data_IF_194434627215
#
_entry.id   IF_194434627215
#
_cell.length_a   1.000
_cell.length_b   1.000
_cell.length_c   1.000
_cell.angle_alpha   90.00
_cell.angle_beta   90.00
_cell.angle_gamma   90.00
#
_symmetry.space_group_name_H-M   'P 1'
#
loop_
_entity.id
_entity.type
_entity.pdbx_description
1 polymer ?
#
# COMPACT_ATOMS: atom_id res chain seq x y z
N UNK A 1 -13.09 -5.22 7.52
CA UNK A 1 -11.80 -5.83 6.65
C UNK A 1 -10.72 -5.14 7.94
N UNK A 2 -9.59 -5.55 7.90
CA UNK A 2 -8.49 -4.97 8.84
C UNK A 2 -7.22 -4.69 7.58
N UNK A 3 -6.79 -3.70 7.67
CA UNK A 3 -5.65 -3.27 6.96
C UNK A 3 -4.30 -3.05 8.35
N UNK A 4 -3.03 -3.48 7.92
CA UNK A 4 -1.88 -3.11 8.44
C UNK A 4 -0.70 -3.40 8.10
N UNK A 5 0.48 -3.01 8.38
CA UNK A 5 1.93 -3.16 8.12
C UNK A 5 1.83 -4.98 7.25
N UNK A 6 2.12 -4.70 5.86
CA UNK A 6 3.23 -6.34 5.28
C UNK A 6 4.40 -6.43 6.48
N UNK A 7 3.94 -7.46 6.86
CA UNK A 7 5.38 -8.45 8.13
C UNK A 7 6.73 -8.11 7.28
N UNK A 8 6.77 -8.06 6.04
CA UNK A 8 8.54 -7.73 5.61
C UNK A 8 8.69 -6.69 5.41
N UNK A 9 7.19 -5.50 4.86
CA UNK A 9 7.42 -4.37 5.19
C UNK A 9 8.15 -3.39 6.29
N UNK A 10 7.28 -4.30 7.23
CA UNK A 10 7.13 -3.82 8.60
C UNK A 10 8.79 -4.19 9.36
N UNK A 11 9.08 -5.17 8.95
CA UNK A 11 10.97 -5.69 9.71
C UNK A 11 11.55 -4.39 9.40
N UNK A 12 11.67 -3.87 8.57
CA UNK A 12 12.44 -2.32 8.60
C UNK A 12 11.81 -1.23 9.34
N UNK A 13 11.08 -1.36 10.16
CA UNK A 13 11.00 -0.11 11.46
C UNK A 13 10.10 -0.69 12.82
N UNK A 14 10.81 -0.66 14.07
CA UNK A 14 10.14 -1.32 14.95
C UNK A 14 8.99 -1.18 15.11
N UNK A 15 8.00 -0.11 15.24
CA UNK A 15 6.92 0.26 15.74
C UNK A 15 6.13 -0.56 14.07
N UNK A 16 6.27 -0.55 12.97
CA UNK A 16 5.18 -0.84 12.54
C UNK A 16 5.16 -2.67 12.35
N UNK A 17 6.57 -3.12 12.72
CA UNK A 17 6.71 -4.40 13.15
C UNK A 17 5.77 -5.24 14.22
N UNK A 18 5.65 -4.30 15.23
CA UNK A 18 4.76 -4.24 16.34
C UNK A 18 3.51 -3.87 16.47
N UNK A 19 3.27 -3.22 15.39
CA UNK A 19 1.45 -2.89 15.05
C UNK A 19 1.03 -3.53 13.88
N UNK A 20 2.07 -4.62 13.09
CA UNK A 20 1.46 -5.85 12.22
C UNK A 20 1.54 -6.74 13.74
N UNK A 21 2.10 -7.22 14.61
CA UNK A 21 1.88 -8.09 15.46
C UNK A 21 0.63 -8.24 16.39
N UNK A 22 0.41 -6.91 16.72
CA UNK A 22 -1.17 -6.54 17.59
C UNK A 22 -2.38 -6.54 16.66
N UNK A 23 -1.95 -5.77 15.45
CA UNK A 23 -3.60 -6.46 14.75
C UNK A 23 -3.23 -7.96 14.48
N UNK A 24 -2.94 -8.37 13.97
CA UNK A 24 -2.38 -9.81 13.65
C UNK A 24 -3.05 -11.09 14.75
N UNK A 25 -2.72 -10.45 16.00
CA UNK A 25 -2.94 -11.20 17.11
C UNK A 25 -4.45 -10.83 17.22
N UNK A 26 -4.72 -9.39 17.61
CA UNK A 26 -6.32 -8.82 18.30
C UNK A 26 -7.42 -9.48 16.50
N UNK A 27 -6.66 -9.48 15.61
CA UNK A 27 -7.57 -10.30 14.04
C UNK A 27 -8.02 -11.36 14.49
N UNK A 28 -7.22 -12.42 14.94
CA UNK A 28 -6.93 -13.78 15.30
C UNK A 28 -8.61 -14.06 16.27
N UNK A 29 -8.23 -13.01 17.00
CA UNK A 29 -9.25 -12.75 18.02
C UNK A 29 -10.28 -12.43 18.12
N UNK A 30 -10.96 -11.93 17.22
CA UNK A 30 -12.09 -11.32 16.95
C UNK A 30 -12.24 -11.62 15.75
N UNK A 31 -12.16 -13.02 14.87
CA UNK A 31 -12.59 -13.69 13.89
C UNK A 31 -14.00 -14.57 14.31
N UNK A 32 -14.50 -14.98 15.28
CA UNK A 32 -15.76 -15.54 15.79
C UNK A 32 -16.71 -14.32 16.25
N UNK A 33 -16.41 -12.73 16.48
CA UNK A 33 -17.06 -12.15 17.19
C UNK A 33 -18.31 -11.52 16.38
N UNK A 34 -19.51 -11.87 16.77
CA UNK A 34 -20.36 -11.07 15.71
C UNK A 34 -20.24 -9.35 14.96
N UNK A 35 -20.34 -9.70 13.47
CA UNK A 35 -19.77 -8.65 12.94
C UNK A 35 -17.99 -7.90 13.28
N UNK A 36 -17.23 -9.00 13.58
CA UNK A 36 -15.90 -9.07 13.55
C UNK A 36 -15.29 -9.06 12.34
N UNK A 37 -14.12 -8.69 12.32
CA UNK A 37 -13.48 -8.18 10.89
C UNK A 37 -13.35 -9.99 10.23
N UNK A 38 -13.53 -10.23 8.89
CA UNK A 38 -13.31 -11.24 8.21
C UNK A 38 -11.85 -11.58 7.54
N UNK A 39 -11.32 -10.60 6.90
CA UNK A 39 -10.05 -10.30 6.13
C UNK A 39 -9.41 -9.52 6.75
N UNK A 40 -8.12 -10.08 6.91
CA UNK A 40 -6.94 -8.82 6.99
C UNK A 40 -5.94 -9.13 5.83
N UNK A 41 -4.93 -7.62 5.51
CA UNK A 41 -4.14 -7.42 4.90
C UNK A 41 -2.88 -6.53 5.57
N UNK A 42 -1.78 -7.03 4.25
CA UNK A 42 -0.79 -5.98 5.06
C UNK A 42 -0.54 -5.05 3.91
N UNK A 43 -0.33 -4.04 4.01
CA UNK A 43 0.43 -2.55 3.38
C UNK A 43 2.01 -2.30 3.34
N UNK A 44 2.39 -2.19 1.92
CA UNK A 44 3.65 -2.07 1.55
C UNK A 44 4.00 -0.78 1.53
N UNK A 45 3.19 0.16 1.05
CA UNK A 45 2.71 1.61 0.45
C UNK A 45 3.35 1.97 -0.92
N UNK A 46 5.15 1.14 -0.87
CA UNK A 46 5.73 1.48 -2.16
C UNK A 46 6.50 0.16 -2.50
N UNK A 47 5.48 -0.10 -3.29
CA UNK A 47 5.70 -1.40 -4.81
C UNK A 47 7.00 -1.27 -5.20
N UNK A 48 7.34 -1.92 -5.79
CA UNK A 48 9.08 -1.49 -6.73
C UNK A 48 8.23 -1.34 -8.23
N UNK A 49 7.45 -1.45 -8.62
CA UNK A 49 6.48 -1.35 -9.72
C UNK A 49 5.73 0.08 -9.72
N UNK A 50 5.13 0.52 -8.73
CA UNK A 50 4.81 1.90 -8.14
C UNK A 50 5.96 3.03 -8.47
N UNK A 51 7.06 2.68 -7.64
CA UNK A 51 8.22 3.37 -7.72
C UNK A 51 9.05 3.11 -8.92
N UNK A 52 8.66 2.05 -10.07
CA UNK A 52 9.39 1.80 -11.35
C UNK A 52 8.70 3.03 -11.97
N UNK A 53 7.29 3.15 -12.11
CA UNK A 53 6.43 3.82 -12.63
C UNK A 53 6.48 5.90 -12.59
N UNK A 54 6.66 5.72 -11.41
CA UNK A 54 7.87 6.60 -10.55
C UNK A 54 8.91 7.21 -11.86
N UNK A 55 9.40 6.55 -11.34
CA UNK A 55 11.00 6.49 -12.25
C UNK A 55 10.85 6.93 -13.37
N UNK A 56 10.19 6.33 -14.30
CA UNK A 56 10.15 6.20 -15.60
C UNK A 56 9.63 7.63 -16.13
N UNK A 57 8.60 7.34 -15.51
CA UNK A 57 7.75 9.39 -15.48
C UNK A 57 9.10 10.39 -15.54
N UNK A 58 9.66 10.41 -14.22
CA UNK A 58 11.14 11.03 -14.17
C UNK A 58 11.84 11.19 -15.46
N UNK A 59 12.12 10.09 -16.06
CA UNK A 59 13.22 9.86 -17.09
C UNK A 59 12.85 10.71 -18.29
N UNK A 60 11.28 10.29 -18.82
CA UNK A 60 10.64 10.50 -19.82
C UNK A 60 10.72 12.01 -19.74
N UNK A 61 10.33 13.16 -18.62
CA UNK A 61 10.27 14.13 -18.67
C UNK A 61 11.88 15.30 -18.32
N UNK A 62 12.69 14.17 -18.43
CA UNK A 62 14.14 14.66 -18.30
C UNK A 62 14.36 15.04 -16.96
N UNK A 63 14.12 14.56 -16.08
CA UNK A 63 14.18 14.99 -14.85
C UNK A 63 15.12 13.82 -13.94
N UNK A 64 15.91 14.51 -13.72
CA UNK A 64 16.83 13.79 -12.00
C UNK A 64 15.53 12.73 -11.36
N UNK A 65 15.61 11.54 -11.87
CA UNK A 65 15.09 10.54 -10.74
C UNK A 65 15.29 10.49 -9.46
N UNK A 66 14.50 10.58 -8.03
CA UNK A 66 14.99 10.31 -6.73
C UNK A 66 14.67 9.04 -6.43
N UNK A 67 13.93 8.25 -7.60
CA UNK A 67 14.06 6.68 -7.34
C UNK A 67 14.80 5.50 -7.65
N UNK A 68 16.15 5.55 -8.07
CA UNK A 68 16.80 5.14 -8.49
C UNK A 68 17.53 3.96 -7.79
N UNK A 69 17.79 4.87 -6.22
CA UNK A 69 18.24 3.96 -5.42
C UNK A 69 17.51 3.09 -4.51
N UNK A 70 16.35 3.46 -4.67
CA UNK A 70 15.02 2.74 -4.28
C UNK A 70 14.95 1.53 -4.70
N UNK A 71 14.71 1.38 -6.51
CA UNK A 71 14.94 0.34 -7.19
C UNK A 71 15.92 -0.43 -6.94
N UNK A 72 17.09 -0.11 -6.56
CA UNK A 72 17.92 -1.17 -6.33
C UNK A 72 17.70 -2.27 -5.07
N UNK A 73 17.21 -1.68 -3.95
CA UNK A 73 16.70 -1.92 -3.11
C UNK A 73 15.09 -2.97 -2.75
N UNK A 74 14.53 -2.48 -3.84
CA UNK A 74 13.14 -2.80 -3.68
C UNK A 74 13.13 -4.26 -3.81
N UNK A 75 12.44 -5.08 -3.00
CA UNK A 75 12.60 -6.66 -3.52
C UNK A 75 11.19 -6.77 -4.86
N UNK A 76 11.31 -8.11 -5.30
CA UNK A 76 10.12 -8.26 -6.17
C UNK A 76 8.64 -8.49 -5.91
N UNK A 77 7.85 -8.07 -6.12
CA UNK A 77 6.78 -7.83 -5.42
C UNK A 77 5.58 -9.26 -5.65
N UNK A 78 4.94 -9.28 -4.27
CA UNK A 78 3.95 -9.79 -4.24
C UNK A 78 2.74 -9.01 -3.73
N UNK A 79 1.48 -8.65 -4.00
CA UNK A 79 0.16 -8.31 -3.57
C UNK A 79 -0.58 -9.30 -4.43
N UNK A 80 -1.56 -9.83 -3.89
CA UNK A 80 -3.13 -10.45 -4.42
C UNK A 80 -4.42 -9.39 -4.45
N UNK A 81 -4.23 -8.06 -4.20
CA UNK A 81 -5.35 -7.16 -4.16
C UNK A 81 -4.92 -5.71 -4.49
N UNK A 82 -5.25 -5.01 -5.12
CA UNK A 82 -5.30 -3.62 -6.08
C UNK A 82 -6.22 -3.21 -6.01
N UNK A 83 -6.22 -1.79 -5.78
CA UNK A 83 -7.63 -0.94 -5.43
C UNK A 83 -7.18 0.25 -6.63
N UNK A 84 -8.19 0.71 -7.08
CA UNK A 84 -7.99 1.61 -7.75
C UNK A 84 -8.18 3.10 -6.86
N UNK A 85 -7.22 3.85 -6.90
CA UNK A 85 -7.62 5.22 -6.37
C UNK A 85 -6.90 6.81 -6.89
N UNK A 86 -7.06 6.21 -8.11
CA UNK A 86 -6.64 7.82 -8.74
C UNK A 86 -7.60 8.40 -8.58
N UNK A 87 -9.15 8.67 -8.34
CA UNK A 87 -9.86 9.66 -8.28
C UNK A 87 -9.71 10.09 -7.13
N UNK A 88 -8.82 9.53 -6.28
CA UNK A 88 -8.57 9.88 -4.48
C UNK A 88 -7.15 10.01 -4.18
N UNK A 89 -6.14 10.47 -5.58
CA UNK A 89 -4.85 10.88 -5.58
C UNK A 89 -4.75 11.78 -4.71
N UNK A 90 -5.29 13.08 -5.42
CA UNK A 90 -5.30 14.22 -4.92
C UNK A 90 -5.75 14.69 -3.21
N UNK A 91 -6.59 13.68 -2.93
CA UNK A 91 -7.14 13.82 -0.98
C UNK A 91 -5.83 13.27 -0.86
N UNK A 92 -5.47 12.32 -0.75
CA UNK A 92 -4.14 11.44 -0.14
C UNK A 92 -2.84 12.19 -0.56
N UNK A 93 -2.45 13.04 -1.02
CA UNK A 93 -1.73 14.02 -1.08
C UNK A 93 -1.98 15.58 -0.56
N UNK A 94 -2.92 15.83 -0.39
CA UNK A 94 -3.28 17.02 0.23
C UNK A 94 -3.37 16.51 1.89
N UNK A 95 -3.38 15.50 2.05
CA UNK A 95 -3.47 14.93 3.58
C UNK A 95 -2.40 14.86 4.04
N UNK A 96 -1.30 14.38 2.87
CA UNK A 96 0.74 14.40 3.22
C UNK A 96 0.90 15.40 3.28
N UNK A 97 0.59 16.86 2.83
CA UNK A 97 1.15 17.79 2.86
C UNK A 97 0.97 18.45 3.89
N UNK A 98 -0.40 18.15 5.36
CA UNK A 98 -0.63 18.23 6.22
C UNK A 98 0.52 18.21 7.36
N UNK A 99 1.18 16.76 6.91
CA UNK A 99 1.76 16.56 7.62
C UNK A 99 3.99 17.11 7.44
N UNK A 100 3.17 18.68 7.74
CA UNK A 100 4.66 19.93 7.61
C UNK A 100 5.76 19.61 8.57
N UNK A 101 5.62 18.72 9.59
CA UNK A 101 6.58 18.67 10.53
C UNK A 101 7.99 17.15 10.50
N UNK A 102 7.00 16.91 9.15
CA UNK A 102 7.48 14.68 8.73
C UNK A 102 7.89 15.45 7.41
N UNK A 103 7.30 15.68 6.71
CA UNK A 103 7.34 15.95 5.19
C UNK A 103 7.52 17.13 4.68
N UNK A 104 9.12 17.78 4.40
CA UNK A 104 8.65 19.55 3.78
C UNK A 104 7.57 19.24 2.26
N UNK A 105 7.45 20.42 2.14
CA UNK A 105 6.61 20.43 0.85
C UNK A 105 7.07 20.36 -0.49
N UNK A 106 8.60 20.04 -0.38
CA UNK A 106 9.27 19.98 -1.53
C UNK A 106 9.85 18.94 -1.63
N UNK A 107 9.75 18.29 -0.64
CA UNK A 107 10.57 16.92 -0.46
C UNK A 107 10.28 15.98 -1.94
N UNK A 108 11.36 15.95 -2.37
CA UNK A 108 11.35 15.47 -4.37
C UNK A 108 10.41 13.66 -4.41
N UNK A 109 11.18 12.65 -3.25
CA UNK A 109 10.52 11.40 -3.46
C UNK A 109 8.83 11.78 -3.64
N UNK A 110 7.90 12.33 -2.63
CA UNK A 110 6.64 12.52 -2.88
C UNK A 110 6.11 13.64 -3.93
N UNK A 111 7.08 14.58 -3.76
CA UNK A 111 6.61 16.20 -5.00
C UNK A 111 6.95 16.15 -5.99
N UNK A 112 7.50 15.50 -6.37
CA UNK A 112 8.90 15.07 -7.94
C UNK A 112 7.67 15.12 -8.93
N UNK A 113 6.39 14.13 -8.70
CA UNK A 113 5.80 14.07 -9.63
C UNK A 113 4.39 15.27 -9.25
N UNK A 114 4.26 15.89 -10.55
CA UNK A 114 3.19 17.30 -10.10
C UNK A 114 1.82 15.83 -9.67
N UNK A 115 0.37 16.89 -9.42
CA UNK A 115 -0.64 16.55 -9.09
C UNK A 115 -1.58 15.98 -10.03
N UNK A 116 -1.71 16.83 -11.25
CA UNK A 116 -1.99 16.56 -12.35
C UNK A 116 -1.51 14.93 -13.28
N UNK A 117 -0.21 14.91 -13.20
CA UNK A 117 -0.05 13.47 -12.84
C UNK A 117 -0.05 12.44 -12.51
N UNK A 118 0.30 12.43 -11.10
CA UNK A 118 0.65 11.51 -10.17
C UNK A 118 -1.13 10.44 -9.93
N UNK A 119 -1.74 11.11 -10.23
CA UNK A 119 -3.15 10.51 -10.53
C UNK A 119 -2.92 9.13 -11.33
N UNK A 120 -2.10 9.89 -12.94
CA UNK A 120 -1.71 8.73 -13.84
C UNK A 120 -0.66 7.88 -13.71
N UNK A 121 0.28 8.36 -13.28
CA UNK A 121 1.37 7.32 -12.99
C UNK A 121 1.44 5.84 -12.48
N UNK A 122 0.89 5.95 -11.31
CA UNK A 122 0.00 5.06 -10.57
C UNK A 122 -1.41 5.05 -9.78
N UNK A 123 -2.30 4.92 -10.34
CA UNK A 123 -3.82 5.12 -9.88
C UNK A 123 -3.88 3.65 -9.06
N UNK A 124 -3.42 2.92 -8.09
CA UNK A 124 -3.10 1.85 -7.28
C UNK A 124 -2.68 2.06 -6.37
N UNK A 125 -3.30 1.55 -5.07
CA UNK A 125 -3.09 1.18 -3.79
C UNK A 125 -2.96 -0.45 -3.86
N UNK A 126 -1.80 -1.01 -3.00
CA UNK A 126 -1.80 -2.68 -3.57
C UNK A 126 -1.53 -3.16 -1.65
N UNK A 127 -1.82 -4.73 -2.00
CA UNK A 127 -2.67 -5.29 -0.17
C UNK A 127 -2.22 -6.38 -0.53
N UNK A 128 -1.63 -7.41 0.16
CA UNK A 128 -1.16 -8.88 0.35
C UNK A 128 -2.48 -9.21 1.46
N UNK A 129 -2.96 -10.25 0.97
CA UNK A 129 -4.21 -10.77 1.63
C UNK A 129 -3.11 -11.73 3.03
N UNK A 130 -3.43 -11.43 4.29
CA UNK A 130 -2.80 -12.11 5.22
C UNK A 130 -3.58 -13.17 5.62
N UNK A 131 -4.52 -12.84 5.86
CA UNK A 131 -5.32 -14.13 6.71
C UNK A 131 -7.06 -14.19 6.30
N UNK A 132 -8.20 -14.99 6.35
CA UNK A 132 -9.27 -15.28 6.12
C UNK A 132 -9.60 -15.41 7.50
N UNK A 133 -10.73 -15.09 8.26
CA UNK A 133 -11.45 -15.97 9.25
C UNK A 133 -12.18 -17.11 8.79
N UNK A 134 -12.26 -18.20 9.89
CA UNK A 134 -12.34 -19.35 9.68
C UNK A 134 -13.80 -19.59 9.38
N UNK A 135 -14.22 -20.29 8.26
CA UNK A 135 -15.35 -20.85 7.36
C UNK A 135 -15.91 -19.45 6.60
N UNK A 136 -14.79 -18.42 5.94
CA UNK A 136 -14.89 -17.96 4.97
C UNK A 136 -13.98 -18.66 4.02
N UNK A 137 -14.41 -18.75 2.47
CA UNK A 137 -13.45 -19.05 1.60
C UNK A 137 -13.41 -18.16 0.81
N UNK A 138 -12.39 -17.23 0.21
CA UNK A 138 -12.92 -16.97 -0.56
C UNK A 138 -12.31 -17.35 -2.01
N UNK A 139 -13.34 -17.22 -2.80
CA UNK A 139 -12.61 -17.86 -4.52
C UNK A 139 -11.47 -17.89 -4.55
N UNK A 140 -10.51 -19.20 -4.80
CA UNK A 140 -9.17 -19.08 -4.98
C UNK A 140 -8.99 -17.78 -6.19
N UNK A 141 -8.15 -16.57 -6.07
CA UNK A 141 -8.79 -16.26 -7.00
C UNK A 141 -7.61 -15.60 -8.10
N UNK A 142 -8.31 -16.88 -9.74
CA UNK A 142 -7.66 -16.72 -10.67
C UNK A 142 -6.47 -15.13 -10.81
N UNK A 143 -6.90 -14.65 -10.53
CA UNK A 143 -7.07 -12.54 -10.56
C UNK A 143 -6.70 -12.18 -9.62
N UNK A 144 -5.83 -10.56 -9.42
CA UNK A 144 -6.07 -9.80 -8.60
C UNK A 144 -7.31 -9.35 -8.03
N UNK A 145 -7.66 -9.62 -6.38
CA UNK A 145 -8.53 -8.60 -5.96
C UNK A 145 -8.66 -7.22 -6.12
N UNK A 146 -9.62 -6.66 -6.72
CA UNK A 146 -9.80 -5.09 -6.84
C UNK A 146 -10.81 -4.71 -5.63
N UNK A 147 -11.52 -5.21 -4.76
CA UNK A 147 -12.21 -4.87 -3.38
C UNK A 147 -11.87 -5.24 -2.35
N UNK A 148 -11.60 -5.05 -1.20
CA UNK A 148 -11.80 -5.33 0.21
C UNK A 148 -12.67 -6.11 0.56
N UNK A 149 -13.59 -5.66 0.02
CA UNK A 149 -14.87 -6.25 0.64
C UNK A 149 -15.22 -7.54 -0.07
N UNK A 150 -14.79 -8.17 -1.31
CA UNK A 150 -15.19 -9.11 -2.05
C UNK A 150 -15.89 -10.27 -1.17
N UNK A 151 -16.52 -10.82 -1.46
CA UNK A 151 -16.79 -12.12 -0.67
C UNK A 151 -17.25 -12.16 0.99
N UNK A 152 -17.73 -10.81 0.98
CA UNK A 152 -17.67 -10.64 2.92
C UNK A 152 -19.54 -10.21 2.92
#
# INVERSE_FOLDING_TARGET
VVVTYDPEYAANHPDHLRCHDISAAAFAQTTTVAGGPRKLYGSRFFSRRRVQAMHDWTVVQGLESPYERALEKLPDERFTTRIAIGEHALTARNALREHQTQIAHDHRWFYTIPDADFAHVYPWEEFELLAVAPGFTLPMPADVESDLFTSL
#
